data_IF_552499100952
#
_entry.id   IF_552499100952
#
_cell.length_a   1.000
_cell.length_b   1.000
_cell.length_c   1.000
_cell.angle_alpha   90.00
_cell.angle_beta   90.00
_cell.angle_gamma   90.00
#
_symmetry.space_group_name_H-M   'P 1'
#
loop_
_entity.id
_entity.type
_entity.pdbx_description
1 polymer ?
#
# COMPACT_ATOMS: atom_id res chain seq x y z
N UNK A 1 24.50 1.48 -11.20
CA UNK A 1 22.65 1.31 -10.32
C UNK A 1 23.32 0.73 -9.20
N UNK A 2 23.09 1.67 -8.23
CA UNK A 2 23.62 1.56 -6.98
C UNK A 2 21.63 0.56 -6.39
N UNK A 3 21.88 -0.78 -6.21
CA UNK A 3 20.46 -0.76 -5.33
C UNK A 3 20.87 -1.03 -3.67
N UNK A 4 20.20 -0.34 -3.18
CA UNK A 4 20.65 -0.44 -1.61
C UNK A 4 19.09 -1.33 -1.57
N UNK A 5 19.25 -2.73 -0.91
CA UNK A 5 18.65 -3.65 -0.50
C UNK A 5 17.91 -2.77 1.03
N UNK A 6 16.48 -2.31 1.30
CA UNK A 6 16.53 -2.88 2.46
C UNK A 6 15.91 -4.28 3.84
N UNK A 7 17.19 -4.44 3.88
CA UNK A 7 17.02 -5.87 4.54
C UNK A 7 16.20 -5.40 6.06
N UNK A 8 15.09 -6.16 6.38
CA UNK A 8 14.59 -6.30 7.54
C UNK A 8 15.32 -7.51 8.03
N UNK A 9 16.72 -7.10 8.85
CA UNK A 9 17.51 -8.16 9.98
C UNK A 9 16.59 -8.47 10.93
N UNK A 10 16.31 -9.43 10.96
CA UNK A 10 15.75 -10.49 11.98
C UNK A 10 16.76 -10.44 13.36
N UNK A 11 17.94 -10.14 13.07
CA UNK A 11 19.17 -10.06 14.05
C UNK A 11 19.43 -9.00 14.70
N UNK A 12 18.66 -8.12 14.46
CA UNK A 12 18.96 -6.79 16.02
C UNK A 12 17.99 -7.27 16.54
N UNK A 13 17.81 -8.21 17.38
CA UNK A 13 17.02 -8.61 18.53
C UNK A 13 17.22 -7.89 19.68
N UNK A 14 16.80 -6.93 20.06
CA UNK A 14 17.12 -6.41 21.24
C UNK A 14 16.15 -7.29 22.38
N UNK A 15 16.99 -8.28 22.99
CA UNK A 15 16.53 -9.04 23.65
C UNK A 15 16.07 -8.59 24.89
N UNK A 16 14.55 -8.27 25.13
CA UNK A 16 13.58 -7.81 26.30
C UNK A 16 12.97 -8.72 27.11
N UNK A 17 12.25 -8.73 28.52
CA UNK A 17 12.22 -9.20 29.48
C UNK A 17 11.05 -8.74 30.15
N UNK A 18 10.10 -10.03 29.89
CA UNK A 18 8.90 -9.60 30.93
C UNK A 18 9.28 -10.08 32.56
N UNK A 19 9.51 -9.31 33.71
CA UNK A 19 9.55 -9.21 34.69
C UNK A 19 8.19 -9.90 35.95
N UNK A 20 8.10 -11.01 36.22
CA UNK A 20 7.17 -11.46 36.85
C UNK A 20 7.10 -11.57 38.63
N UNK A 21 6.47 -11.49 38.99
CA UNK A 21 6.85 -11.75 40.72
C UNK A 21 5.52 -12.89 41.10
N UNK A 22 6.01 -13.55 42.01
CA UNK A 22 5.44 -14.25 43.01
C UNK A 22 4.50 -13.74 43.94
N UNK A 23 3.03 -13.92 43.93
CA UNK A 23 2.48 -13.41 44.86
C UNK A 23 2.28 -13.81 46.03
N UNK A 24 2.24 -13.73 47.33
CA UNK A 24 2.34 -14.66 47.96
C UNK A 24 0.75 -15.36 48.93
N UNK A 25 -0.13 -14.18 48.49
CA UNK A 25 -1.22 -13.87 49.03
C UNK A 25 -2.57 -13.75 48.16
N UNK A 26 -2.98 -14.31 47.08
CA UNK A 26 -3.87 -14.47 46.02
C UNK A 26 -4.04 -15.55 45.25
N UNK A 27 -4.77 -16.03 44.70
CA UNK A 27 -5.10 -16.95 43.99
C UNK A 27 -4.31 -17.20 42.65
N UNK A 28 -3.89 -15.96 41.88
CA UNK A 28 -2.61 -15.69 40.76
C UNK A 28 -1.41 -15.84 41.39
N UNK A 29 -0.92 -17.19 40.51
CA UNK A 29 0.56 -17.82 40.63
C UNK A 29 1.34 -16.72 40.58
N UNK A 30 1.71 -15.95 39.28
CA UNK A 30 2.28 -15.28 38.52
C UNK A 30 1.74 -13.76 38.38
N UNK A 31 2.32 -12.69 38.61
CA UNK A 31 2.25 -11.00 37.99
C UNK A 31 3.23 -10.64 37.39
N UNK A 32 2.67 -10.05 36.13
CA UNK A 32 3.44 -9.64 35.78
C UNK A 32 4.05 -7.98 36.04
N UNK A 33 5.15 -7.71 36.20
CA UNK A 33 5.75 -6.42 36.61
C UNK A 33 5.87 -5.18 35.78
N UNK A 34 6.79 -5.77 35.15
CA UNK A 34 6.94 -5.32 33.64
C UNK A 34 7.20 -6.06 32.26
N UNK A 35 7.13 -5.56 31.08
CA UNK A 35 7.34 -6.46 29.54
C UNK A 35 8.58 -5.42 29.45
N UNK A 36 8.97 -5.63 28.19
CA UNK A 36 9.96 -4.81 27.07
C UNK A 36 10.96 -4.27 27.87
N UNK A 37 11.67 -5.30 28.74
CA UNK A 37 12.47 -4.28 29.67
C UNK A 37 13.70 -4.82 29.15
N UNK A 38 14.52 -3.96 28.63
CA UNK A 38 15.92 -3.90 27.96
C UNK A 38 17.19 -4.10 28.68
N UNK A 39 17.85 -5.53 28.41
CA UNK A 39 18.76 -6.37 28.83
C UNK A 39 19.84 -5.69 29.93
N UNK A 40 20.24 -4.38 29.51
CA UNK A 40 20.85 -3.32 30.97
C UNK A 40 20.47 -3.19 32.03
N UNK A 41 18.76 -3.22 32.26
CA UNK A 41 18.12 -3.30 33.19
C UNK A 41 17.99 -4.47 34.17
N UNK A 42 17.92 -5.27 32.96
CA UNK A 42 17.33 -6.76 33.40
C UNK A 42 19.14 -6.97 34.23
N UNK A 43 19.74 -7.09 33.83
CA UNK A 43 21.10 -7.24 34.13
C UNK A 43 21.58 -6.73 35.20
N UNK A 44 21.26 -5.18 35.41
CA UNK A 44 21.28 -4.39 36.87
C UNK A 44 20.62 -4.89 37.79
N UNK A 45 19.58 -5.53 37.60
CA UNK A 45 18.42 -5.86 38.47
C UNK A 45 19.03 -7.83 38.97
N UNK A 46 19.54 -8.35 38.08
CA UNK A 46 20.18 -9.58 38.31
C UNK A 46 21.19 -9.31 39.28
N UNK A 47 21.99 -8.20 39.60
CA UNK A 47 23.13 -7.88 39.99
C UNK A 47 22.79 -8.10 41.19
N UNK A 48 21.85 -7.06 41.58
CA UNK A 48 20.99 -6.32 42.99
C UNK A 48 20.52 -7.83 43.57
N UNK A 49 19.78 -8.94 42.76
CA UNK A 49 19.51 -10.02 43.03
C UNK A 49 20.82 -11.19 43.93
N UNK A 50 21.72 -10.98 42.76
CA UNK A 50 22.81 -11.80 43.84
C UNK A 50 23.21 -11.03 44.39
N UNK A 51 23.24 -9.83 45.35
CA UNK A 51 23.65 -9.20 46.35
C UNK A 51 23.04 -9.65 47.58
N UNK A 52 22.24 -9.88 47.52
CA UNK A 52 20.87 -10.18 48.32
C UNK A 52 21.40 -11.23 49.25
N UNK A 53 22.21 -12.18 48.82
CA UNK A 53 22.41 -13.60 49.25
C UNK A 53 21.42 -13.84 50.15
N UNK A 54 20.77 -15.05 49.14
CA UNK A 54 19.97 -16.16 49.49
C UNK A 54 18.75 -15.99 49.95
N UNK A 55 18.56 -14.65 49.68
CA UNK A 55 16.89 -14.01 49.82
C UNK A 55 16.36 -14.14 48.44
N UNK A 56 15.24 -15.21 48.35
CA UNK A 56 14.19 -15.55 47.14
C UNK A 56 13.69 -13.96 46.83
N UNK A 57 13.87 -13.48 45.94
CA UNK A 57 13.18 -11.80 45.68
C UNK A 57 11.61 -12.15 44.91
N UNK A 58 11.36 -13.57 44.51
CA UNK A 58 9.85 -14.15 43.81
C UNK A 58 10.25 -13.39 42.78
N UNK A 59 11.43 -12.35 42.16
CA UNK A 59 10.88 -12.44 40.33
C UNK A 59 11.41 -12.91 39.69
N UNK A 60 10.99 -13.69 38.68
CA UNK A 60 11.30 -14.41 37.69
C UNK A 60 11.83 -13.24 36.16
N UNK A 61 12.48 -13.92 35.21
CA UNK A 61 12.80 -13.07 33.96
C UNK A 61 12.08 -14.21 32.95
N UNK A 62 11.71 -13.73 32.11
CA UNK A 62 11.38 -14.18 31.05
C UNK A 62 11.52 -13.80 29.48
N UNK A 63 12.33 -14.40 28.50
CA UNK A 63 13.50 -14.06 27.42
C UNK A 63 12.14 -13.73 26.18
N UNK A 64 12.13 -12.29 26.08
CA UNK A 64 10.62 -12.33 24.84
C UNK A 64 11.92 -11.36 23.99
N UNK A 65 11.41 -11.69 22.55
CA UNK A 65 11.83 -10.71 21.32
C UNK A 65 11.02 -10.04 21.02
N UNK A 66 11.91 -8.78 20.29
CA UNK A 66 11.16 -7.25 20.36
C UNK A 66 11.50 -6.91 18.73
N UNK A 67 10.50 -6.86 18.26
CA UNK A 67 10.67 -6.25 16.59
C UNK A 67 10.93 -4.67 16.99
N UNK A 68 12.34 -4.34 15.64
CA UNK A 68 12.48 -3.25 16.28
C UNK A 68 12.41 -2.08 14.46
N UNK A 69 12.32 -1.17 14.22
CA UNK A 69 11.99 -0.34 13.13
C UNK A 69 12.84 0.59 13.22
N UNK A 70 14.14 0.26 12.52
CA UNK A 70 15.22 1.09 12.90
C UNK A 70 15.39 2.82 12.13
N UNK A 71 14.25 2.39 10.81
CA UNK A 71 13.68 3.87 10.39
C UNK A 71 12.50 4.55 10.87
N UNK A 72 12.14 4.00 11.72
CA UNK A 72 10.85 4.47 12.60
C UNK A 72 9.57 4.49 11.52
N UNK A 73 9.50 5.81 10.86
CA UNK A 73 8.29 6.08 10.19
C UNK A 73 8.36 5.56 8.67
N UNK A 74 9.64 5.29 8.31
CA UNK A 74 9.45 5.42 6.70
C UNK A 74 8.97 4.09 6.16
N UNK A 75 8.25 4.24 5.61
CA UNK A 75 7.34 2.78 4.95
C UNK A 75 6.44 2.59 5.93
N UNK A 76 6.58 2.93 6.74
CA UNK A 76 5.45 2.91 7.67
C UNK A 76 3.90 1.68 7.93
N UNK A 77 3.56 2.01 6.82
CA UNK A 77 2.24 1.57 6.53
C UNK A 77 2.37 0.56 5.62
N UNK A 78 3.35 0.05 4.88
CA UNK A 78 4.04 -0.95 3.90
C UNK A 78 4.61 -1.97 5.09
N UNK A 79 5.84 -1.64 6.10
CA UNK A 79 6.08 -2.49 7.04
C UNK A 79 4.89 -3.02 8.04
N UNK A 80 4.51 -2.10 8.29
CA UNK A 80 3.74 -2.29 9.96
C UNK A 80 4.28 -2.91 10.68
N UNK A 81 3.90 -4.00 12.03
CA UNK A 81 4.52 -4.42 13.04
C UNK A 81 3.88 -5.44 13.79
N UNK A 82 4.39 -6.00 14.48
CA UNK A 82 4.47 -7.19 15.18
C UNK A 82 3.50 -6.76 16.41
N UNK A 83 1.99 -7.58 17.08
CA UNK A 83 1.79 -7.54 18.41
C UNK A 83 2.61 -7.49 19.50
N UNK A 84 1.88 -7.90 20.74
CA UNK A 84 2.67 -8.21 21.75
C UNK A 84 3.59 -9.41 22.36
N UNK A 85 2.98 -10.68 20.72
CA UNK A 85 3.12 -12.20 21.10
C UNK A 85 4.23 -12.26 19.92
N UNK A 86 4.62 -10.67 19.46
CA UNK A 86 5.34 -10.85 18.41
C UNK A 86 4.98 -11.37 16.83
N UNK A 87 3.72 -11.30 16.65
CA UNK A 87 2.67 -11.94 15.81
C UNK A 87 2.72 -10.58 14.76
N UNK A 88 3.05 -10.70 13.48
CA UNK A 88 2.16 -9.48 12.32
C UNK A 88 0.95 -9.07 12.84
N UNK A 89 1.02 -8.10 12.76
CA UNK A 89 -0.54 -7.46 12.90
C UNK A 89 -0.61 -6.52 11.99
N UNK A 90 -0.03 -5.54 11.06
CA UNK A 90 -0.40 -4.92 9.84
C UNK A 90 0.89 -5.39 9.09
N UNK A 91 0.51 -4.35 7.97
CA UNK A 91 1.37 -4.57 6.57
C UNK A 91 2.18 -5.63 6.48
N UNK A 92 3.55 -5.41 6.12
CA UNK A 92 4.44 -7.01 5.66
C UNK A 92 4.24 -8.07 7.01
N UNK A 93 4.47 -7.34 8.17
CA UNK A 93 4.46 -8.08 9.12
C UNK A 93 3.79 -9.23 9.32
N UNK A 94 2.38 -8.64 9.00
CA UNK A 94 0.99 -9.19 8.65
C UNK A 94 1.16 -10.20 7.78
N UNK A 95 1.14 -9.72 6.63
CA UNK A 95 0.67 -10.62 5.46
C UNK A 95 1.81 -11.73 4.91
N UNK A 96 2.97 -11.72 5.22
CA UNK A 96 3.78 -12.57 5.61
C UNK A 96 4.60 -13.07 6.86
N UNK A 97 3.81 -13.19 7.86
CA UNK A 97 4.26 -13.54 9.17
C UNK A 97 4.15 -15.21 9.55
N UNK A 98 4.03 -15.78 8.25
CA UNK A 98 4.80 -16.99 8.40
C UNK A 98 5.64 -17.27 7.34
N UNK A 99 6.11 -16.60 7.14
CA UNK A 99 7.94 -16.66 6.71
C UNK A 99 8.24 -16.16 8.03
N UNK A 100 8.34 -14.75 8.36
CA UNK A 100 9.00 -13.89 8.96
C UNK A 100 8.89 -14.51 10.94
N UNK A 101 7.98 -15.27 11.07
CA UNK A 101 7.69 -16.09 12.51
C UNK A 101 8.49 -17.16 13.06
N UNK A 102 9.27 -17.65 11.62
CA UNK A 102 9.46 -18.97 12.13
C UNK A 102 8.93 -20.07 12.93
N UNK A 103 9.23 -21.32 13.44
CA UNK A 103 8.70 -22.12 14.61
C UNK A 103 9.47 -22.27 16.03
N UNK A 104 8.52 -22.21 16.84
CA UNK A 104 9.08 -21.87 18.40
C UNK A 104 9.74 -23.35 17.97
N UNK A 105 10.51 -23.70 18.90
CA UNK A 105 10.70 -24.94 19.64
C UNK A 105 10.00 -25.55 20.88
N UNK A 106 10.25 -26.81 21.24
CA UNK A 106 9.22 -27.03 22.11
C UNK A 106 10.22 -28.62 23.11
N UNK A 107 10.16 -28.29 24.40
CA UNK A 107 10.63 -29.07 25.41
C UNK A 107 9.30 -29.58 26.30
N UNK A 108 9.81 -31.04 25.79
CA UNK A 108 8.13 -32.05 26.41
C UNK A 108 8.64 -32.79 27.58
N UNK A 109 8.26 -32.32 28.63
CA UNK A 109 9.02 -33.21 30.02
C UNK A 109 8.06 -33.28 30.75
N UNK A 110 8.07 -34.69 31.56
CA UNK A 110 6.82 -35.25 32.11
C UNK A 110 6.94 -34.87 33.50
N UNK A 111 5.77 -34.07 34.32
CA UNK A 111 5.82 -33.14 35.53
C UNK A 111 4.81 -34.04 36.42
N UNK A 112 5.13 -34.22 37.66
CA UNK A 112 4.55 -34.33 38.69
C UNK A 112 3.59 -33.38 38.89
N UNK A 113 2.23 -33.87 39.01
CA UNK A 113 0.58 -33.09 38.97
C UNK A 113 0.14 -32.07 39.95
N UNK A 114 1.33 -32.92 41.42
CA UNK A 114 1.41 -32.02 42.85
C UNK A 114 2.18 -30.93 42.68
N UNK A 115 3.45 -30.91 42.45
CA UNK A 115 4.59 -30.10 42.59
C UNK A 115 5.02 -29.24 41.43
N UNK A 116 4.45 -29.76 40.27
CA UNK A 116 4.72 -29.18 39.18
C UNK A 116 6.29 -29.16 38.30
N UNK A 117 7.09 -29.68 39.43
CA UNK A 117 8.81 -30.12 39.24
C UNK A 117 8.95 -31.44 38.36
N UNK A 118 10.26 -31.01 37.93
CA UNK A 118 10.38 -32.16 36.80
C UNK A 118 10.21 -33.35 37.00
N UNK A 119 9.82 -34.71 36.87
CA UNK A 119 10.38 -36.08 37.66
C UNK A 119 11.38 -36.07 36.47
N UNK A 120 12.64 -36.80 37.96
CA UNK A 120 13.88 -36.95 37.26
C UNK A 120 13.98 -38.05 37.03
N UNK A 121 14.87 -38.88 36.06
CA UNK A 121 15.24 -39.43 35.00
C UNK A 121 13.62 -39.46 33.67
N UNK A 122 12.30 -38.59 33.82
CA UNK A 122 11.88 -38.81 32.72
C UNK A 122 12.75 -38.67 31.31
N UNK A 123 12.00 -39.44 30.16
CA UNK A 123 12.05 -39.10 28.66
C UNK A 123 11.78 -37.65 28.44
N UNK A 124 13.13 -36.47 27.95
CA UNK A 124 12.74 -35.12 27.35
C UNK A 124 12.83 -35.29 26.06
N UNK A 125 11.37 -34.76 25.43
CA UNK A 125 12.22 -34.51 24.09
C UNK A 125 12.17 -33.09 23.24
N UNK A 126 13.30 -33.02 22.87
CA UNK A 126 13.34 -31.43 22.70
C UNK A 126 13.46 -31.25 20.87
N UNK A 127 12.92 -30.83 20.63
CA UNK A 127 11.96 -30.04 18.99
C UNK A 127 13.24 -28.89 19.20
N UNK A 128 13.95 -28.51 18.19
CA UNK A 128 15.03 -27.09 18.39
C UNK A 128 13.67 -26.03 17.70
N UNK A 129 13.91 -24.93 17.80
CA UNK A 129 13.54 -23.94 17.37
C UNK A 129 14.04 -23.34 15.45
N UNK A 130 13.33 -23.11 14.72
CA UNK A 130 13.84 -22.96 13.28
C UNK A 130 13.21 -21.63 13.31
N UNK A 131 14.63 -20.77 12.75
CA UNK A 131 14.36 -19.38 12.34
C UNK A 131 13.37 -18.90 11.30
N UNK A 132 12.90 -18.08 11.42
CA UNK A 132 12.34 -17.51 10.74
C UNK A 132 13.06 -16.89 9.10
N UNK A 133 12.65 -16.53 7.97
CA UNK A 133 12.79 -16.18 6.87
C UNK A 133 13.65 -14.12 6.28
N UNK A 134 14.59 -14.37 5.79
CA UNK A 134 14.50 -12.84 5.63
C UNK A 134 13.73 -12.37 4.34
N UNK A 135 12.67 -11.47 3.74
CA UNK A 135 12.40 -11.19 3.29
C UNK A 135 12.40 -9.94 2.61
N UNK A 136 13.23 -9.16 1.41
CA UNK A 136 13.96 -8.60 0.86
C UNK A 136 12.24 -7.58 -0.38
N UNK A 137 12.52 -6.47 -0.07
CA UNK A 137 11.21 -5.61 -0.53
C UNK A 137 11.55 -4.97 -1.54
N UNK A 138 10.98 -4.72 -2.88
CA UNK A 138 11.02 -3.97 -3.83
C UNK A 138 11.38 -2.53 -4.08
N UNK A 139 11.13 -2.06 -2.28
CA UNK A 139 10.94 -0.87 -2.19
C UNK A 139 12.27 -0.61 -2.19
N UNK A 140 12.77 1.08 -2.99
CA UNK A 140 14.00 1.93 -2.89
C UNK A 140 13.84 2.33 -1.58
N UNK A 141 15.01 2.75 -0.51
CA UNK A 141 14.80 3.30 0.51
C UNK A 141 14.94 4.65 0.33
N UNK A 142 15.98 4.98 -0.97
CA UNK A 142 16.18 6.39 -1.52
C UNK A 142 14.78 7.22 -2.38
N UNK A 143 14.62 6.59 -2.61
CA UNK A 143 13.20 6.73 -3.68
C UNK A 143 12.13 6.92 -2.61
N UNK A 144 12.21 6.23 -1.63
CA UNK A 144 10.66 6.11 -0.38
C UNK A 144 10.85 7.53 0.48
N UNK A 145 12.40 7.52 0.47
CA UNK A 145 12.41 8.90 1.35
C UNK A 145 12.16 10.24 0.56
N UNK A 146 12.66 10.44 -0.67
CA UNK A 146 12.54 11.21 -1.28
C UNK A 146 10.99 11.29 -1.46
N UNK A 147 10.05 10.65 -1.56
CA UNK A 147 8.84 10.73 -1.84
C UNK A 147 7.81 10.72 -0.42
N UNK A 148 8.18 10.39 0.34
CA UNK A 148 8.00 10.95 1.52
C UNK A 148 7.77 12.11 2.15
N UNK A 149 9.16 12.81 1.67
CA UNK A 149 9.51 14.17 1.76
C UNK A 149 8.71 14.98 1.31
N UNK A 150 8.83 15.28 -0.21
CA UNK A 150 8.09 15.88 -0.94
C UNK A 150 6.27 15.89 -0.79
N UNK A 151 6.39 14.05 -0.42
CA UNK A 151 4.67 13.57 -0.24
C UNK A 151 4.30 15.09 0.94
N UNK A 152 4.79 14.95 2.09
CA UNK A 152 4.84 15.68 2.99
C UNK A 152 4.58 17.02 3.29
N UNK A 153 5.31 17.66 2.38
CA UNK A 153 5.41 19.45 1.85
C UNK A 153 4.63 19.56 1.12
N UNK A 154 3.83 18.74 0.07
CA UNK A 154 2.92 19.44 -0.73
C UNK A 154 1.31 18.87 0.01
N UNK A 155 1.25 18.19 0.99
CA UNK A 155 0.10 17.59 1.91
C UNK A 155 0.59 18.63 2.94
N UNK A 156 1.04 19.72 3.41
CA UNK A 156 1.28 21.03 4.30
C UNK A 156 1.20 22.19 3.65
N UNK A 157 1.40 22.11 2.39
CA UNK A 157 1.56 23.36 1.65
C UNK A 157 0.38 23.86 1.64
N UNK A 158 -0.74 22.71 0.63
CA UNK A 158 -1.91 22.58 0.30
C UNK A 158 -2.82 22.39 1.08
N UNK A 159 -2.47 22.29 2.39
CA UNK A 159 -3.59 22.06 3.73
C UNK A 159 -4.78 20.95 3.74
N UNK A 160 -3.81 19.78 2.71
CA UNK A 160 -4.58 18.62 2.57
C UNK A 160 -4.53 17.46 3.90
N UNK A 161 -5.82 16.73 4.26
CA UNK A 161 -5.79 16.22 5.11
C UNK A 161 -5.05 15.30 5.36
N UNK A 162 -4.36 14.26 4.27
CA UNK A 162 -3.80 13.46 3.89
C UNK A 162 -3.36 13.37 1.94
N UNK A 163 -2.21 12.37 2.11
CA UNK A 163 -1.86 12.10 0.75
C UNK A 163 -0.91 11.13 0.54
N UNK A 164 -1.08 10.33 -0.90
CA UNK A 164 -0.50 9.09 -1.28
C UNK A 164 0.02 9.29 -2.44
N UNK A 165 1.49 8.65 -2.12
CA UNK A 165 2.09 8.66 -3.67
C UNK A 165 2.77 6.96 -3.91
N UNK A 166 2.44 6.65 -4.80
CA UNK A 166 3.08 5.29 -5.20
C UNK A 166 3.91 5.47 -6.33
N UNK A 167 5.19 5.08 -6.69
CA UNK A 167 6.44 5.18 -7.90
C UNK A 167 6.64 2.88 -8.19
N UNK A 168 6.47 2.82 -9.20
CA UNK A 168 6.41 1.71 -9.53
C UNK A 168 6.89 1.52 -11.32
N UNK A 169 7.86 0.72 -10.97
CA UNK A 169 8.56 -0.12 -12.67
C UNK A 169 7.23 -0.70 -13.43
N UNK A 170 6.68 -0.14 -14.29
CA UNK A 170 5.54 -0.72 -15.05
C UNK A 170 5.86 -2.26 -15.87
N UNK A 171 7.50 -2.16 -16.43
CA UNK A 171 8.09 -3.03 -16.88
C UNK A 171 7.77 -4.58 -16.14
N UNK A 172 8.01 -4.54 -14.63
CA UNK A 172 8.47 -5.57 -13.62
C UNK A 172 7.25 -5.66 -12.67
N UNK A 173 6.12 -4.46 -12.20
CA UNK A 173 5.65 -4.56 -11.08
C UNK A 173 6.27 -4.11 -10.08
N UNK A 174 7.00 -3.93 -10.42
CA UNK A 174 8.08 -3.33 -8.68
C UNK A 174 7.51 -2.68 -7.94
N UNK A 175 6.96 -2.16 -6.81
CA UNK A 175 6.28 -0.85 -6.40
C UNK A 175 8.04 -1.05 -5.45
N UNK A 176 8.54 0.71 -6.18
CA UNK A 176 9.97 1.47 -5.55
C UNK A 176 9.90 1.99 -4.20
N UNK A 177 8.54 2.87 -4.23
CA UNK A 177 8.04 3.48 -3.15
C UNK A 177 6.60 3.56 -2.85
N UNK A 178 6.22 3.44 -1.63
CA UNK A 178 4.73 3.69 -1.59
C UNK A 178 4.32 4.24 -0.58
N UNK A 179 4.22 6.05 -0.40
CA UNK A 179 4.20 6.79 0.72
C UNK A 179 2.89 7.13 1.24
N UNK A 180 2.21 7.00 2.41
CA UNK A 180 0.94 7.70 3.06
C UNK A 180 1.54 8.60 3.40
N UNK A 181 0.75 9.97 4.02
CA UNK A 181 1.02 11.04 4.82
C UNK A 181 -0.77 11.39 5.36
N UNK A 182 -0.20 11.54 6.55
CA UNK A 182 0.85 11.49 7.63
C UNK A 182 1.00 9.90 7.70
N UNK A 183 2.25 9.60 8.14
CA UNK A 183 3.01 8.55 8.55
C UNK A 183 2.70 8.38 10.07
N UNK A 184 3.08 6.97 10.43
CA UNK A 184 3.63 6.45 11.83
C UNK A 184 5.00 6.20 11.93
N UNK A 185 4.94 6.09 13.51
CA UNK A 185 6.10 5.71 14.42
C UNK A 185 6.15 4.07 14.82
N UNK A 186 6.36 3.33 13.18
CA UNK A 186 6.20 1.86 13.67
C UNK A 186 6.79 1.29 15.53
N UNK A 187 7.78 1.67 15.91
CA UNK A 187 8.56 1.93 17.06
C UNK A 187 7.34 2.02 18.35
N UNK A 188 6.47 3.33 17.76
CA UNK A 188 5.71 3.72 19.04
C UNK A 188 3.91 3.94 18.40
N UNK A 189 3.81 2.97 17.41
CA UNK A 189 2.69 2.79 16.76
C UNK A 189 1.26 3.19 17.20
N UNK A 190 0.79 3.85 19.05
CA UNK A 190 -0.54 3.96 19.63
C UNK A 190 -0.28 5.36 19.93
N UNK A 191 1.26 6.36 19.34
CA UNK A 191 0.64 7.54 19.20
C UNK A 191 0.09 8.12 17.98
N UNK A 192 -0.20 9.39 18.78
CA UNK A 192 -1.23 10.07 17.77
C UNK A 192 -0.09 10.82 16.44
N UNK A 193 -0.10 10.91 15.31
CA UNK A 193 0.50 11.01 13.98
C UNK A 193 0.23 12.70 13.87
N UNK A 194 0.99 13.58 13.18
CA UNK A 194 1.45 14.78 13.37
C UNK A 194 -0.36 15.43 13.23
N UNK A 195 -0.92 15.01 12.39
CA UNK A 195 -2.47 15.49 12.52
C UNK A 195 -3.16 15.15 13.33
N UNK A 196 -3.28 14.44 14.18
CA UNK A 196 -4.46 13.68 14.75
C UNK A 196 -3.92 14.51 16.55
N UNK A 197 -2.48 14.75 16.32
CA UNK A 197 -1.77 15.24 17.63
C UNK A 197 -2.52 16.79 18.17
N UNK A 198 -3.06 17.37 16.97
CA UNK A 198 -3.46 18.99 17.48
C UNK A 198 -5.42 18.42 18.17
N UNK A 199 -5.79 17.10 18.00
CA UNK A 199 -7.05 17.47 18.43
C UNK A 199 -6.99 16.18 19.37
N UNK A 200 -5.73 15.46 19.14
CA UNK A 200 -5.89 14.12 20.06
C UNK A 200 -6.18 13.95 21.59
N UNK A 201 -6.13 15.18 22.69
CA UNK A 201 -6.72 15.09 23.84
C UNK A 201 -8.05 15.49 23.95
N UNK A 202 -9.17 15.73 23.04
CA UNK A 202 -10.09 16.24 23.01
C UNK A 202 -10.98 14.81 22.68
N UNK A 203 -10.55 13.91 21.73
CA UNK A 203 -10.89 13.00 21.38
C UNK A 203 -11.27 11.43 22.63
N UNK A 204 -12.57 11.30 22.50
CA UNK A 204 -12.72 9.76 22.95
C UNK A 204 -11.92 8.90 22.80
N UNK A 205 -12.19 7.96 23.84
CA UNK A 205 -11.51 6.58 23.66
C UNK A 205 -11.50 5.64 22.59
N UNK A 206 -12.76 6.13 22.11
CA UNK A 206 -13.18 4.90 20.78
C UNK A 206 -12.94 5.72 19.80
N UNK A 207 -13.42 7.47 19.37
CA UNK A 207 -12.18 8.00 18.34
C UNK A 207 -11.11 7.65 18.17
N UNK A 208 -9.77 7.83 19.48
CA UNK A 208 -9.04 7.42 19.16
C UNK A 208 -8.17 6.13 18.69
N UNK A 209 -9.18 5.30 19.11
CA UNK A 209 -9.01 3.89 19.12
C UNK A 209 -9.31 3.95 16.99
N UNK A 210 -10.50 4.01 16.80
CA UNK A 210 -10.51 4.13 15.27
C UNK A 210 -9.98 5.26 14.52
N UNK A 211 -9.10 6.21 15.15
CA UNK A 211 -7.84 7.01 14.44
C UNK A 211 -6.55 6.30 14.09
N UNK A 212 -6.39 5.44 15.45
CA UNK A 212 -5.53 4.95 15.39
C UNK A 212 -5.23 3.69 14.02
N UNK A 213 -6.31 2.87 14.30
CA UNK A 213 -6.63 1.90 13.03
C UNK A 213 -7.04 2.05 11.68
N UNK A 214 -7.08 3.48 11.19
CA UNK A 214 -6.79 4.19 10.28
C UNK A 214 -5.91 4.79 9.79
N UNK A 215 -4.48 5.22 10.83
CA UNK A 215 -3.46 5.48 10.78
C UNK A 215 -2.43 4.26 10.77
N UNK A 216 -2.77 3.11 11.10
CA UNK A 216 -2.43 1.95 10.73
C UNK A 216 -2.11 1.79 8.94
N UNK A 217 -3.46 1.52 8.48
CA UNK A 217 -4.19 1.19 7.32
C UNK A 217 -3.37 1.63 6.11
N UNK A 218 -2.50 0.66 5.14
CA UNK A 218 -2.12 1.47 3.55
C UNK A 218 -3.02 2.16 2.80
N UNK A 219 -3.51 2.78 2.91
CA UNK A 219 -4.15 3.76 1.97
C UNK A 219 -4.25 3.83 0.50
N UNK A 220 -3.03 3.62 0.00
CA UNK A 220 -3.09 2.96 -1.41
C UNK A 220 -3.74 1.75 -1.74
N UNK A 221 -3.88 0.61 -1.13
CA UNK A 221 -4.77 -0.80 -1.25
C UNK A 221 -5.92 -0.51 -0.48
N UNK A 222 -6.49 0.43 0.72
CA UNK A 222 -7.58 0.21 1.44
C UNK A 222 -8.43 0.96 0.79
N UNK A 223 -8.33 2.09 0.79
CA UNK A 223 -9.00 3.45 0.40
C UNK A 223 -9.52 3.39 -1.71
N UNK A 224 -10.47 3.85 -1.63
CA UNK A 224 -11.07 3.91 -3.06
C UNK A 224 -11.73 4.99 -3.10
N UNK A 225 -11.24 6.05 -4.06
CA UNK A 225 -11.27 7.12 -4.99
C UNK A 225 -12.12 7.48 -6.31
N UNK A 226 -12.60 8.11 -6.66
CA UNK A 226 -13.06 8.71 -7.55
C UNK A 226 -11.52 9.26 -8.62
N UNK A 227 -11.33 8.58 -9.83
CA UNK A 227 -9.60 8.75 -10.31
C UNK A 227 -9.50 10.09 -11.19
N UNK A 228 -10.88 10.65 -11.26
CA UNK A 228 -11.05 11.92 -12.28
C UNK A 228 -10.33 11.80 -13.95
N UNK A 229 -10.30 12.81 -14.00
CA UNK A 229 -9.56 13.39 -15.32
C UNK A 229 -8.51 12.27 -15.42
N UNK A 230 -7.47 11.28 -14.74
CA UNK A 230 -6.69 10.51 -15.22
C UNK A 230 -7.11 9.79 -15.74
N UNK A 231 -8.12 9.10 -15.57
CA UNK A 231 -9.01 7.87 -16.42
C UNK A 231 -9.29 8.28 -17.40
N UNK A 232 -8.94 9.79 -18.47
CA UNK A 232 -9.55 9.01 -19.51
C UNK A 232 -8.37 8.94 -20.59
N UNK A 233 -7.24 8.15 -19.84
CA UNK A 233 -6.22 7.52 -20.03
C UNK A 233 -6.81 6.30 -20.90
N UNK A 234 -7.50 5.71 -20.00
CA UNK A 234 -8.05 4.51 -20.29
C UNK A 234 -9.01 4.34 -20.97
N UNK A 235 -9.93 5.50 -21.32
CA UNK A 235 -11.15 5.30 -22.79
C UNK A 235 -10.28 6.11 -23.56
N UNK A 236 -8.96 6.75 -23.74
CA UNK A 236 -8.54 6.75 -25.28
C UNK A 236 -7.92 5.47 -25.14
N UNK A 237 -7.65 4.56 -24.54
CA UNK A 237 -6.59 3.41 -25.22
C UNK A 237 -7.91 2.61 -25.25
N UNK A 238 -8.95 2.25 -24.56
CA UNK A 238 -10.23 1.71 -24.94
C UNK A 238 -10.64 2.44 -26.91
N UNK A 239 -10.71 3.97 -27.09
CA UNK A 239 -11.12 4.03 -28.36
C UNK A 239 -9.97 4.16 -29.21
N UNK A 240 -8.78 4.02 -29.03
CA UNK A 240 -7.61 3.39 -30.19
C UNK A 240 -8.24 1.91 -30.46
N UNK A 241 -8.08 1.14 -29.25
CA UNK A 241 -7.64 -0.15 -29.53
C UNK A 241 -8.95 -0.55 -30.34
N UNK A 242 -10.05 -0.31 -30.44
CA UNK A 242 -11.39 -0.63 -31.25
C UNK A 242 -11.16 -0.03 -32.18
N UNK A 243 -10.24 0.94 -32.69
CA UNK A 243 -10.42 1.26 -33.88
C UNK A 243 -11.59 2.37 -34.27
N UNK A 244 -12.20 2.84 -33.06
CA UNK A 244 -13.32 4.02 -33.04
C UNK A 244 -12.82 5.59 -33.42
N UNK A 245 -11.36 6.22 -33.20
CA UNK A 245 -10.87 7.44 -33.21
C UNK A 245 -9.62 7.32 -33.52
N UNK A 246 -8.65 8.45 -34.09
CA UNK A 246 -7.37 8.28 -34.03
C UNK A 246 -7.18 9.45 -33.56
N UNK A 247 -5.15 9.62 -33.15
CA UNK A 247 -4.77 10.62 -32.52
C UNK A 247 -5.70 12.11 -32.96
N UNK A 248 -4.87 12.38 -34.43
CA UNK A 248 -4.67 13.71 -34.67
C UNK A 248 -6.02 13.51 -36.17
N UNK A 249 -6.85 13.08 -35.96
CA UNK A 249 -7.93 13.14 -37.00
C UNK A 249 -8.78 14.38 -36.53
N UNK A 250 -8.48 15.59 -37.68
CA UNK A 250 -9.59 17.02 -36.94
C UNK A 250 -11.01 16.73 -36.95
N UNK A 251 -11.57 17.13 -36.12
CA UNK A 251 -12.91 17.54 -36.02
C UNK A 251 -13.24 16.72 -35.53
N UNK A 252 -12.64 15.19 -34.92
CA UNK A 252 -13.31 14.24 -34.51
C UNK A 252 -14.11 14.47 -32.95
N UNK A 253 -13.93 15.14 -32.23
CA UNK A 253 -14.64 15.86 -30.98
C UNK A 253 -15.53 17.69 -31.45
N UNK A 254 -16.48 17.97 -30.61
CA UNK A 254 -16.98 19.18 -30.51
C UNK A 254 -17.06 19.75 -29.12
N UNK A 255 -16.61 20.47 -28.67
CA UNK A 255 -16.95 20.75 -27.37
C UNK A 255 -17.62 22.21 -27.19
N UNK A 256 -18.95 22.58 -27.10
CA UNK A 256 -19.88 23.53 -26.86
C UNK A 256 -20.29 24.50 -25.24
N UNK A 257 -19.12 23.33 -24.22
CA UNK A 257 -19.23 24.02 -23.07
C UNK A 257 -19.85 22.95 -21.95
N UNK A 258 -21.02 22.48 -22.84
CA UNK A 258 -21.87 21.57 -21.90
C UNK A 258 -22.18 20.29 -22.88
N UNK A 259 -22.28 19.37 -22.19
CA UNK A 259 -22.77 17.74 -22.73
C UNK A 259 -24.51 17.16 -22.16
N UNK A 260 -25.47 17.04 -22.78
CA UNK A 260 -26.67 16.56 -22.55
C UNK A 260 -26.59 15.32 -22.17
N UNK A 261 -26.81 14.94 -21.17
CA UNK A 261 -26.56 13.09 -21.17
C UNK A 261 -28.44 12.88 -20.44
N UNK A 262 -28.83 12.01 -21.42
CA UNK A 262 -30.64 11.28 -21.01
C UNK A 262 -30.00 10.83 -19.80
N UNK A 263 -31.08 11.45 -18.38
CA UNK A 263 -31.12 10.91 -17.45
C UNK A 263 -30.10 11.79 -16.09
N UNK A 264 -29.45 12.83 -16.57
CA UNK A 264 -28.68 13.49 -15.85
C UNK A 264 -30.02 15.19 -16.19
N UNK A 265 -30.27 15.55 -14.55
CA UNK A 265 -31.16 17.12 -14.98
C UNK A 265 -30.36 17.87 -15.62
N UNK A 266 -29.11 18.09 -14.97
CA UNK A 266 -28.34 19.22 -15.26
C UNK A 266 -27.18 18.44 -16.22
N UNK A 267 -26.38 19.25 -17.16
CA UNK A 267 -25.68 19.41 -18.54
C UNK A 267 -24.54 19.46 -17.95
N UNK A 268 -23.34 18.50 -18.15
CA UNK A 268 -21.96 17.71 -17.70
C UNK A 268 -21.36 18.76 -18.54
N UNK A 269 -20.52 19.70 -17.13
CA UNK A 269 -19.86 20.62 -17.87
C UNK A 269 -18.47 20.39 -18.39
N UNK A 270 -17.88 21.17 -19.46
CA UNK A 270 -16.44 21.08 -19.49
C UNK A 270 -15.68 22.22 -18.24
N UNK A 271 -14.73 22.42 -17.76
CA UNK A 271 -13.96 23.05 -16.77
C UNK A 271 -13.61 24.80 -17.68
N UNK A 272 -13.74 24.66 -19.04
CA UNK A 272 -13.58 26.16 -19.73
C UNK A 272 -15.28 26.16 -20.40
N UNK A 273 -16.23 26.11 -19.73
CA UNK A 273 -17.83 26.15 -20.65
C UNK A 273 -17.84 27.60 -20.86
N UNK A 274 -17.59 28.53 -19.98
CA UNK A 274 -17.27 29.92 -20.37
C UNK A 274 -16.60 30.21 -22.11
N UNK A 275 -15.51 29.60 -22.33
CA UNK A 275 -15.07 29.37 -23.70
C UNK A 275 -14.75 28.13 -23.75
N UNK A 276 -15.50 27.56 -25.05
CA UNK A 276 -15.07 26.38 -25.06
C UNK A 276 -14.53 25.63 -25.93
N UNK A 277 -13.58 24.63 -25.79
CA UNK A 277 -12.75 23.67 -26.79
C UNK A 277 -12.47 23.71 -28.37
N UNK A 278 -14.43 23.90 -28.94
CA UNK A 278 -14.59 23.84 -29.92
C UNK A 278 -14.08 22.27 -30.68
N UNK A 279 -13.81 22.56 -32.28
CA UNK A 279 -13.29 21.26 -32.59
C UNK A 279 -12.03 20.43 -32.06
N UNK A 280 -11.64 19.55 -31.87
CA UNK A 280 -10.90 18.91 -31.52
C UNK A 280 -10.84 17.53 -31.73
N UNK A 281 -9.01 17.24 -32.13
CA UNK A 281 -8.56 15.54 -32.10
C UNK A 281 -8.53 15.03 -30.76
N UNK A 282 -8.30 13.58 -30.95
CA UNK A 282 -8.27 12.91 -29.63
C UNK A 282 -7.16 13.84 -28.71
N UNK A 283 -6.14 13.84 -29.12
CA UNK A 283 -4.84 14.66 -28.54
C UNK A 283 -5.10 16.17 -28.14
N UNK A 284 -5.59 16.54 -29.00
CA UNK A 284 -6.11 17.76 -28.23
C UNK A 284 -7.37 17.68 -26.75
N UNK A 285 -7.99 16.41 -26.95
CA UNK A 285 -9.47 16.09 -26.20
C UNK A 285 -8.57 16.12 -25.08
N UNK A 286 -7.62 15.31 -25.48
CA UNK A 286 -6.86 14.92 -23.49
C UNK A 286 -6.03 15.78 -22.93
N UNK A 287 -4.83 16.49 -24.14
CA UNK A 287 -4.51 18.02 -23.00
C UNK A 287 -5.23 18.84 -23.10
N UNK A 288 -6.13 18.89 -23.11
CA UNK A 288 -7.14 20.35 -22.82
C UNK A 288 -8.47 19.62 -21.59
N UNK A 289 -7.79 18.30 -21.02
CA UNK A 289 -8.55 17.24 -20.40
C UNK A 289 -10.77 17.59 -20.35
N UNK A 290 -10.75 17.50 -21.84
CA UNK A 290 -12.55 17.79 -22.16
C UNK A 290 -13.58 17.02 -21.97
N UNK A 291 -13.80 16.89 -20.83
CA UNK A 291 -14.81 15.90 -20.65
C UNK A 291 -16.17 16.05 -21.44
N UNK A 292 -17.12 16.62 -22.45
CA UNK A 292 -17.54 16.52 -23.68
C UNK A 292 -17.26 15.18 -24.59
N UNK A 293 -15.80 16.24 -25.00
CA UNK A 293 -15.10 15.15 -25.74
C UNK A 293 -15.30 13.39 -24.92
N UNK A 294 -14.62 13.27 -23.90
CA UNK A 294 -14.22 11.97 -23.35
C UNK A 294 -15.89 11.43 -23.05
N UNK A 295 -17.11 12.47 -23.07
CA UNK A 295 -18.48 11.23 -22.88
C UNK A 295 -18.84 11.61 -24.77
N UNK A 296 -17.70 11.91 -25.64
CA UNK A 296 -18.93 11.73 -27.27
C UNK A 296 -18.36 10.21 -27.60
N UNK A 297 -16.49 10.41 -27.11
CA UNK A 297 -15.70 8.83 -27.16
C UNK A 297 -16.58 7.94 -26.47
N UNK A 298 -17.16 7.70 -25.05
CA UNK A 298 -17.39 6.68 -24.07
C UNK A 298 -18.91 6.60 -24.84
N UNK A 299 -19.78 7.15 -26.15
CA UNK A 299 -20.99 7.27 -26.46
C UNK A 299 -20.69 5.72 -27.90
N UNK A 300 -19.45 6.29 -28.17
CA UNK A 300 -18.94 5.34 -29.23
C UNK A 300 -18.44 4.27 -29.09
N UNK A 301 -17.85 3.81 -28.33
CA UNK A 301 -17.49 2.75 -27.14
C UNK A 301 -18.37 2.03 -26.79
N UNK A 302 -19.79 2.56 -25.71
CA UNK A 302 -20.81 1.62 -25.65
C UNK A 302 -20.28 0.84 -24.17
N UNK A 303 -21.17 0.46 -23.42
CA UNK A 303 -21.41 -0.09 -22.08
C UNK A 303 -20.50 -1.33 -22.29
N UNK A 304 -20.93 -2.64 -23.10
CA UNK A 304 -20.20 -3.65 -22.69
C UNK A 304 -18.38 -3.38 -23.31
N UNK A 305 -18.30 -3.17 -24.73
CA UNK A 305 -16.97 -2.66 -24.58
C UNK A 305 -16.23 -1.82 -23.43
N UNK A 306 -16.65 -1.16 -22.72
CA UNK A 306 -15.96 -0.48 -21.43
C UNK A 306 -15.93 -1.43 -20.34
N UNK A 307 -16.62 -2.40 -20.04
CA UNK A 307 -16.58 -3.48 -19.09
C UNK A 307 -15.72 -4.40 -19.16
N UNK A 308 -15.51 -4.61 -21.14
CA UNK A 308 -14.64 -5.78 -21.58
C UNK A 308 -13.48 -5.30 -20.75
N UNK A 309 -13.04 -3.81 -21.34
CA UNK A 309 -11.52 -3.21 -20.67
C UNK A 309 -11.70 -2.87 -19.54
N UNK A 310 -12.60 -2.39 -18.18
CA UNK A 310 -12.46 -2.43 -17.18
C UNK A 310 -11.69 -3.71 -16.45
N UNK A 311 -12.70 -4.63 -16.96
CA UNK A 311 -11.99 -6.47 -16.55
C UNK A 311 -10.59 -6.36 -17.12
N UNK A 312 -10.10 -5.95 -18.15
CA UNK A 312 -8.73 -6.61 -19.04
C UNK A 312 -7.92 -5.38 -17.96
N UNK A 313 -7.98 -4.36 -17.53
CA UNK A 313 -7.33 -3.55 -16.80
C UNK A 313 -7.46 -3.44 -15.54
N UNK A 314 -8.25 -4.92 -15.32
CA UNK A 314 -7.42 -5.14 -13.58
C UNK A 314 -8.65 -3.99 -12.75
N UNK A 315 -9.64 -2.96 -13.17
CA UNK A 315 -10.10 -2.60 -12.77
C UNK A 315 -11.04 -3.17 -11.57
N UNK A 316 -11.49 -4.00 -11.82
CA UNK A 316 -13.20 -4.74 -11.45
C UNK A 316 -12.55 -5.95 -10.70
N UNK A 317 -11.23 -6.11 -10.31
CA UNK A 317 -10.54 -7.01 -9.04
C UNK A 317 -9.48 -6.50 -8.60
N UNK A 318 -8.79 -7.48 -7.60
CA UNK A 318 -7.56 -7.06 -6.89
C UNK A 318 -6.85 -7.17 -7.89
N UNK A 319 -5.72 -6.39 -7.36
CA UNK A 319 -4.11 -6.88 -7.94
C UNK A 319 -3.27 -7.59 -7.76
N UNK A 320 -4.00 -8.33 -6.56
CA UNK A 320 -3.07 -9.37 -6.05
C UNK A 320 -1.86 -9.12 -5.63
N UNK A 321 -1.77 -7.62 -5.05
CA UNK A 321 -0.42 -7.00 -4.67
C UNK A 321 -0.31 -7.74 -2.62
N UNK A 322 0.58 -8.67 -2.68
CA UNK A 322 1.16 -9.36 -0.92
C UNK A 322 0.78 -8.68 -0.02
N UNK A 323 -0.38 -7.44 0.17
CA UNK A 323 -0.38 -6.51 1.15
C UNK A 323 -2.15 -7.30 1.71
N UNK A 324 -1.88 -6.84 2.75
CA UNK A 324 -3.48 -7.30 3.49
C UNK A 324 -4.48 -6.20 3.51
N UNK A 325 -5.51 -6.38 3.12
CA UNK A 325 -6.65 -5.31 3.40
C UNK A 325 -7.24 -4.41 1.81
N UNK A 326 -6.47 -5.63 0.82
CA UNK A 326 -6.85 -4.43 -0.58
C UNK A 326 -8.13 -4.70 -0.34
N UNK A 327 -9.05 -3.39 -0.88
CA UNK A 327 -10.31 -3.14 -1.37
C UNK A 327 -10.54 -3.66 -2.27
N UNK A 328 -12.36 -4.11 -2.73
CA UNK A 328 -12.81 -3.87 -4.16
C UNK A 328 -13.12 -2.88 -4.70
N UNK A 329 -12.89 -2.30 -5.89
CA UNK A 329 -13.78 -1.22 -6.30
C UNK A 329 -14.99 -1.18 -6.53
N UNK A 330 -15.42 -0.46 -6.19
CA UNK A 330 -16.76 0.43 -6.23
C UNK A 330 -17.66 0.70 -8.01
N UNK A 331 -18.46 -0.26 -8.36
CA UNK A 331 -18.60 -0.10 -9.94
C UNK A 331 -19.77 -0.40 -10.29
N UNK A 332 -20.79 0.52 -10.81
CA UNK A 332 -22.21 -0.38 -11.23
C UNK A 332 -22.04 -1.54 -11.73
N UNK A 333 -22.69 -2.28 -11.36
CA UNK A 333 -22.91 -3.91 -11.96
C UNK A 333 -23.26 -3.44 -13.85
N UNK A 334 -22.52 -3.89 -14.72
CA UNK A 334 -23.05 -4.21 -16.15
C UNK A 334 -24.18 -3.92 -16.75
N UNK A 335 -24.68 -4.72 -16.65
CA UNK A 335 -26.18 -5.20 -16.51
C UNK A 335 -27.41 -3.54 -15.92
N UNK A 336 -26.52 -3.02 -14.83
CA UNK A 336 -27.48 -1.75 -14.19
C UNK A 336 -26.85 -0.98 -15.09
N UNK A 337 -25.93 -0.86 -15.85
CA UNK A 337 -25.35 0.64 -16.27
C UNK A 337 -26.13 1.19 -17.12
N UNK A 338 -26.29 2.92 -16.83
CA UNK A 338 -26.93 3.19 -17.53
C UNK A 338 -26.02 4.56 -18.42
N UNK A 339 -26.93 5.35 -19.82
CA UNK A 339 -25.97 6.55 -20.23
C UNK A 339 -25.35 7.75 -19.48
N UNK A 340 -25.78 7.60 -18.08
CA UNK A 340 -25.36 8.75 -17.33
C UNK A 340 -23.93 7.91 -16.85
N UNK A 341 -23.99 7.00 -15.97
CA UNK A 341 -22.75 6.08 -15.78
C UNK A 341 -21.72 5.79 -16.70
N UNK A 342 -22.05 5.63 -17.88
CA UNK A 342 -21.17 5.59 -19.34
C UNK A 342 -20.14 6.92 -19.34
N UNK A 343 -21.13 7.56 -19.43
CA UNK A 343 -20.67 9.25 -19.92
C UNK A 343 -19.87 9.81 -18.70
N UNK A 344 -20.02 9.51 -17.38
CA UNK A 344 -19.27 9.91 -16.33
C UNK A 344 -18.24 9.59 -15.73
N UNK A 345 -18.07 7.95 -15.96
CA UNK A 345 -17.01 6.94 -16.20
C UNK A 345 -16.06 7.17 -16.95
N UNK A 346 -16.55 7.55 -18.29
CA UNK A 346 -15.16 8.17 -19.16
C UNK A 346 -14.76 9.28 -19.03
N UNK A 347 -13.89 9.86 -17.93
CA UNK A 347 -13.61 10.53 -17.39
C UNK A 347 -13.54 10.74 -15.50
N UNK A 348 -13.84 9.50 -15.44
CA UNK A 348 -13.14 8.77 -14.00
C UNK A 348 -13.81 9.36 -12.92
N UNK A 349 -15.39 9.63 -12.83
CA UNK A 349 -16.66 9.38 -11.69
C UNK A 349 -17.44 8.40 -11.94
N UNK A 350 -18.61 8.78 -10.82
CA UNK A 350 -19.19 7.61 -10.06
C UNK A 350 -18.33 6.00 -10.42
N UNK A 351 -17.04 5.38 -10.32
CA UNK A 351 -16.72 5.12 -10.22
C UNK A 351 -15.49 5.09 -8.64
N UNK A 352 -15.47 4.17 -8.14
CA UNK A 352 -14.54 3.96 -6.90
C UNK A 352 -13.54 2.88 -7.52
N UNK A 353 -11.74 3.40 -7.50
CA UNK A 353 -10.72 2.37 -7.64
C UNK A 353 -9.97 2.60 -6.18
N UNK A 354 -8.92 1.58 -6.11
CA UNK A 354 -8.10 1.77 -5.41
C UNK A 354 -6.70 3.01 -6.16
N UNK A 355 -5.96 3.57 -5.36
CA UNK A 355 -4.91 4.05 -6.16
C UNK A 355 -4.15 2.92 -6.67
N UNK A 356 -3.63 1.89 -6.05
CA UNK A 356 -3.01 1.05 -6.66
C UNK A 356 -3.52 0.49 -7.50
N UNK A 357 -4.57 0.22 -7.94
CA UNK A 357 -5.84 -0.32 -9.23
C UNK A 357 -5.12 0.42 -10.52
N UNK A 358 -5.29 1.90 -9.68
CA UNK A 358 -4.95 2.90 -11.29
C UNK A 358 -3.46 3.51 -11.33
N UNK A 359 -2.40 2.89 -10.75
CA UNK A 359 -1.81 3.09 -11.55
C UNK A 359 -0.82 1.73 -12.32
N UNK A 360 -1.61 0.82 -11.82
CA UNK A 360 -1.76 -0.94 -12.20
C UNK A 360 -2.21 -0.71 -13.93
N UNK A 361 -3.08 -0.18 -13.73
CA UNK A 361 -3.86 0.18 -15.19
C UNK A 361 -2.88 0.84 -15.90
N UNK A 362 -2.63 2.10 -15.69
CA UNK A 362 -1.66 2.93 -16.48
C UNK A 362 -0.14 2.56 -16.65
N UNK A 363 0.18 1.87 -15.47
CA UNK A 363 1.62 1.43 -16.21
C UNK A 363 1.12 0.14 -17.24
N UNK A 364 0.09 -0.75 -17.51
CA UNK A 364 0.04 -1.13 -18.35
C UNK A 364 0.70 -0.30 -19.86
N UNK A 365 -0.80 0.73 -19.77
CA UNK A 365 -0.27 1.85 -20.66
C UNK A 365 0.86 1.97 -21.02
N UNK A 366 1.76 2.27 -20.06
CA UNK A 366 3.42 2.34 -20.28
C UNK A 366 3.86 1.41 -20.25
N UNK A 367 3.79 -0.07 -20.60
CA UNK A 367 4.33 -0.99 -20.43
C UNK A 367 4.10 -2.12 -21.90
N UNK A 368 4.05 -1.25 -23.49
CA UNK A 368 3.55 -1.87 -24.49
C UNK A 368 1.92 -2.30 -24.71
N UNK A 369 1.85 -2.14 -23.14
CA UNK A 369 0.05 -2.65 -23.13
C UNK A 369 -0.06 -4.38 -22.32
N UNK A 370 1.09 -4.04 -21.59
CA UNK A 370 1.14 -6.02 -21.00
C UNK A 370 1.05 -5.05 -19.01
N UNK A 371 0.21 -5.87 -18.68
CA UNK A 371 -1.03 -5.85 -17.37
C UNK A 371 -0.03 -6.79 -16.24
N UNK A 372 1.26 -6.23 -15.63
CA UNK A 372 1.93 -6.64 -14.84
C UNK A 372 0.98 -6.56 -13.58
N UNK A 373 1.32 -7.73 -12.72
CA UNK A 373 0.59 -7.71 -10.86
C UNK A 373 1.53 -6.99 -10.32
N UNK A 374 1.38 -6.23 -9.27
CA UNK A 374 2.05 -5.18 -8.68
C UNK A 374 2.53 -5.98 -7.44
N UNK A 375 3.85 -5.82 -7.41
CA UNK A 375 4.81 -6.79 -6.49
C UNK A 375 5.84 -5.86 -5.37
N UNK A 376 5.47 -6.01 -4.14
CA UNK A 376 6.07 -5.41 -3.12
C UNK A 376 7.13 -6.83 -2.61
N UNK A 377 7.48 -7.72 -2.81
CA UNK A 377 8.10 -8.70 -2.12
C UNK A 377 9.54 -9.26 -3.32
N UNK A 378 10.52 -8.74 -3.33
CA UNK A 378 11.77 -9.18 -4.05
C UNK A 378 12.21 -10.87 -4.30
N UNK A 379 12.53 -11.01 -2.93
CA UNK A 379 13.29 -12.32 -2.60
C UNK A 379 12.86 -12.67 -1.07
N UNK A 380 12.90 -14.15 -1.11
CA UNK A 380 12.75 -14.75 0.29
C UNK A 380 14.21 -15.23 0.50
N UNK A 381 14.86 -15.26 1.80
CA UNK A 381 16.03 -15.90 2.22
C UNK A 381 15.88 -16.69 3.47
N UNK A 382 16.25 -18.15 3.06
CA UNK A 382 16.66 -18.89 4.81
C UNK A 382 17.19 -18.78 5.16
N UNK A 383 17.13 -18.49 6.42
CA UNK A 383 17.92 -17.62 7.73
C UNK A 383 19.10 -18.67 7.84
N UNK A 384 19.17 -20.53 7.99
CA UNK A 384 19.32 -21.06 8.48
C UNK A 384 20.46 -21.65 7.56
N UNK A 385 19.45 -21.70 6.43
CA UNK A 385 20.94 -22.36 5.05
C UNK A 385 21.47 -21.31 3.78
N UNK A 386 20.70 -19.96 4.05
CA UNK A 386 21.15 -19.28 3.19
C UNK A 386 20.99 -19.22 1.66
N UNK A 387 19.56 -20.25 1.40
CA UNK A 387 18.78 -20.36 0.02
C UNK A 387 17.97 -19.17 -0.24
N UNK A 388 17.98 -18.51 -1.49
CA UNK A 388 17.43 -17.81 -2.07
C UNK A 388 16.26 -18.01 -2.78
N UNK A 389 15.14 -17.62 -2.56
CA UNK A 389 13.91 -17.68 -3.53
C UNK A 389 13.77 -16.57 -4.57
N UNK A 390 14.14 -16.09 -5.41
CA UNK A 390 13.22 -14.69 -6.00
C UNK A 390 12.16 -14.77 -6.37
N UNK A 391 11.31 -13.66 -6.38
CA UNK A 391 10.01 -13.40 -6.89
C UNK A 391 10.05 -13.22 -8.02
N UNK A 392 9.40 -13.59 -8.77
CA UNK A 392 9.65 -13.41 -10.11
C UNK A 392 8.40 -12.52 -10.79
N UNK A 393 8.48 -11.39 -11.91
CA UNK A 393 7.48 -10.68 -12.40
C UNK A 393 6.30 -11.35 -12.73
N UNK A 394 5.26 -11.00 -12.45
CA UNK A 394 4.23 -12.13 -13.45
C UNK A 394 3.67 -11.11 -14.15
N UNK A 395 3.60 -11.38 -15.84
CA UNK A 395 2.62 -10.72 -16.61
C UNK A 395 1.10 -11.06 -16.58
N UNK A 396 -0.07 -10.53 -16.58
CA UNK A 396 -1.33 -11.10 -16.06
C UNK A 396 -2.11 -11.25 -17.26
N UNK A 397 -1.62 -10.36 -18.26
CA UNK A 397 -2.48 -10.69 -19.69
C UNK A 397 -2.16 -9.39 -20.07
N UNK A 398 -1.96 -9.43 -21.93
CA UNK A 398 -2.06 -8.05 -22.69
C UNK A 398 -3.06 -7.36 -22.96
N UNK A 399 -3.42 -6.03 -22.49
CA UNK A 399 -4.85 -5.05 -22.38
C UNK A 399 -5.35 -4.42 -23.65
N UNK A 400 -4.07 -4.10 -24.33
CA UNK A 400 -3.91 -2.99 -25.66
C UNK A 400 -2.98 -3.66 -26.07
N UNK A 401 -2.97 -3.45 -27.73
CA UNK A 401 -1.95 -3.62 -28.47
C UNK A 401 -0.88 -2.78 -28.15
N UNK A 402 1.00 -2.95 -28.57
CA UNK A 402 1.82 -2.05 -28.12
C UNK A 402 1.05 -1.02 -29.19
N UNK A 403 0.62 -0.57 -30.14
CA UNK A 403 0.55 0.25 -31.28
C UNK A 403 0.03 1.58 -30.24
N UNK A 404 -1.52 0.97 -29.98
CA UNK A 404 -2.04 2.04 -29.13
C UNK A 404 -1.38 2.35 -27.75
N UNK A 405 -0.54 1.29 -27.23
CA UNK A 405 0.21 2.34 -25.84
C UNK A 405 1.08 3.09 -26.37
N UNK A 406 1.65 3.10 -27.64
CA UNK A 406 3.04 3.87 -28.03
C UNK A 406 1.88 5.61 -28.40
N UNK A 407 0.73 5.35 -29.24
CA UNK A 407 -0.31 6.58 -29.69
C UNK A 407 -0.40 7.02 -28.18
N UNK A 408 -0.97 6.37 -27.23
CA UNK A 408 -1.29 7.00 -25.63
C UNK A 408 -0.02 7.52 -25.09
N UNK A 409 0.91 7.33 -24.90
CA UNK A 409 2.28 7.51 -24.77
C UNK A 409 2.36 8.93 -25.32
N UNK A 410 2.78 8.96 -26.47
CA UNK A 410 2.41 9.95 -27.13
C UNK A 410 1.74 11.70 -26.94
N UNK A 411 0.35 10.80 -26.88
CA UNK A 411 -0.28 12.05 -26.14
C UNK A 411 -0.01 12.33 -24.54
N UNK A 412 -0.28 11.44 -23.72
CA UNK A 412 0.77 11.85 -22.56
C UNK A 412 1.48 12.77 -22.74
N UNK A 413 2.87 12.81 -23.27
CA UNK A 413 4.04 13.67 -23.25
C UNK A 413 3.24 15.22 -23.75
N UNK A 414 2.57 14.81 -24.86
CA UNK A 414 1.39 15.73 -25.61
C UNK A 414 0.78 17.06 -23.76
N UNK A 415 0.44 16.21 -23.08
CA UNK A 415 -0.28 16.76 -21.78
C UNK A 415 0.54 17.21 -21.11
N UNK A 416 1.88 17.24 -21.01
CA UNK A 416 2.85 18.18 -20.33
C UNK A 416 3.41 19.03 -21.12
N UNK A 417 3.84 18.40 -22.30
CA UNK A 417 4.30 19.91 -23.22
C UNK A 417 3.95 20.60 -23.72
N UNK A 418 2.33 20.41 -23.97
CA UNK A 418 1.36 21.50 -24.87
C UNK A 418 0.37 21.86 -23.82
N UNK A 419 -0.03 20.62 -23.22
CA UNK A 419 -1.79 20.94 -22.10
C UNK A 419 -1.80 21.01 -20.85
N UNK A 420 -2.90 20.58 -19.77
CA UNK A 420 -2.32 21.11 -18.78
C UNK A 420 -1.18 20.51 -17.25
N UNK A 421 -0.57 19.47 -18.06
CA UNK A 421 0.65 18.92 -17.33
C UNK A 421 1.59 19.71 -17.47
N UNK A 422 1.52 21.26 -17.80
CA UNK A 422 3.07 21.80 -18.01
C UNK A 422 4.28 21.56 -16.78
N UNK A 423 3.34 21.89 -15.51
CA UNK A 423 4.56 22.21 -14.41
C UNK A 423 4.85 20.81 -13.82
N UNK A 424 4.32 19.77 -14.41
CA UNK A 424 5.00 18.43 -14.20
C UNK A 424 6.77 18.36 -15.38
N UNK A 425 7.06 19.12 -16.12
CA UNK A 425 7.65 18.89 -17.09
C UNK A 425 9.01 19.38 -16.09
N UNK A 426 10.51 18.18 -16.80
CA UNK A 426 11.56 18.19 -16.23
C UNK A 426 12.35 18.18 -16.85
N UNK A 427 13.91 19.11 -17.15
CA UNK A 427 14.91 19.03 -18.03
C UNK A 427 15.34 17.75 -18.22
N UNK A 428 15.29 17.44 -19.35
CA UNK A 428 16.37 16.20 -19.69
C UNK A 428 15.68 14.87 -19.64
N UNK A 429 14.68 14.64 -19.22
CA UNK A 429 13.20 13.92 -18.98
C UNK A 429 12.08 13.90 -20.04
N UNK A 430 11.45 12.66 -20.68
CA UNK A 430 10.56 12.91 -21.37
C UNK A 430 9.22 12.24 -20.62
N UNK A 431 8.46 13.20 -20.11
CA UNK A 431 7.16 13.17 -19.07
C UNK A 431 6.12 13.01 -19.87
N UNK A 432 5.32 12.31 -19.26
CA UNK A 432 3.62 12.00 -20.13
C UNK A 432 2.83 12.13 -18.52
N UNK A 433 2.23 12.59 -18.79
CA UNK A 433 0.73 12.63 -18.07
C UNK A 433 -0.39 13.12 -18.08
#
# INVERSE_FOLDING_TARGET
>A
MLTIYTVIYPNQQAWKYTLRFKQINTNTKKFVVASDVEQDKVSKLQQWQKSLNKISTGISYEETTSRTYPRSTLASTILGFTNADNKGAYGIEYSWNSFLSGTAGKSVSLQDAKSQSEIANSEKSYYAAENGYDIYLTIDVNIQSIVEKYLAEAVEDYECDSGITIAMDPSTGKILALADYPSYDCNNRNAPNSKLAANWDSMSSEEKTNAIFKMWTPKAVTDTYEPGSVFKLITSSIGLEENLVDTDVPNTFNCTGYFYVKGEEEPIRCHRYYNPHRQQTLREALMNSCNPAFIQLSRKIGIPTTYKYYRAFGLLEKTGVALAGEENSIVRAEKNATAVDLATMSFGQRLSITPLQMITAISAVANDGYLMQPRIVKEITNTDTGAVTEVEPVTVRQVISKETSEKVRGMMESVVVYGTGKHGAVSGYSIGG
#
